data_IF_432579315030
#
_entry.id   IF_432579315030
#
_cell.length_a   1.000
_cell.length_b   1.000
_cell.length_c   1.000
_cell.angle_alpha   90.00
_cell.angle_beta   90.00
_cell.angle_gamma   90.00
#
_symmetry.space_group_name_H-M   'P 1'
#
loop_
_entity.id
_entity.type
_entity.pdbx_description
1 polymer ?
#
# COMPACT_ATOMS: atom_id res chain seq x y z
N UNK A 1 29.35 -2.84 -94.40
CA UNK A 1 30.24 -3.69 -94.47
C UNK A 1 31.83 -4.27 -93.21
N UNK A 2 31.70 -5.59 -94.02
CA UNK A 2 32.69 -6.48 -92.43
C UNK A 2 33.66 -5.32 -92.32
N UNK A 3 34.50 -5.72 -91.23
CA UNK A 3 36.09 -6.20 -91.10
C UNK A 3 36.06 -6.54 -89.15
N UNK A 4 36.56 -7.98 -88.50
CA UNK A 4 37.51 -8.55 -88.59
C UNK A 4 38.18 -7.57 -87.69
N UNK A 5 38.59 -8.24 -86.21
CA UNK A 5 38.87 -9.71 -85.60
C UNK A 5 40.05 -8.75 -85.24
N UNK A 6 41.04 -9.62 -83.80
CA UNK A 6 41.77 -9.93 -83.56
C UNK A 6 43.15 -9.39 -83.04
N UNK A 7 43.76 -9.42 -81.53
CA UNK A 7 44.76 -9.18 -80.85
C UNK A 7 44.39 -8.13 -79.78
N UNK A 8 45.38 -8.59 -78.55
CA UNK A 8 46.20 -9.80 -78.12
C UNK A 8 46.08 -9.23 -76.30
N UNK A 9 45.81 -9.84 -75.53
CA UNK A 9 46.60 -10.75 -74.44
C UNK A 9 47.75 -10.41 -74.42
N UNK A 10 47.94 -9.37 -72.97
CA UNK A 10 49.12 -8.73 -72.15
C UNK A 10 48.54 -8.52 -71.24
N UNK A 11 49.24 -8.95 -70.05
CA UNK A 11 49.74 -8.80 -68.24
C UNK A 11 48.51 -7.85 -67.88
N UNK A 12 48.30 -8.20 -66.92
CA UNK A 12 49.01 -8.24 -65.07
C UNK A 12 48.12 -9.22 -64.28
N UNK A 13 48.99 -9.48 -63.68
CA UNK A 13 49.21 -10.84 -62.27
C UNK A 13 48.49 -9.55 -61.14
N UNK A 14 47.63 -10.27 -60.72
CA UNK A 14 47.48 -10.35 -59.36
C UNK A 14 46.34 -9.57 -58.37
N UNK A 15 45.69 -9.97 -57.42
CA UNK A 15 45.36 -9.47 -55.81
C UNK A 15 44.18 -9.03 -56.16
N UNK A 16 43.22 -9.81 -55.45
CA UNK A 16 41.88 -9.54 -53.96
C UNK A 16 41.22 -10.35 -54.06
N UNK A 17 41.36 -11.19 -53.25
CA UNK A 17 40.27 -11.89 -52.13
C UNK A 17 41.05 -11.90 -50.97
N UNK A 18 40.73 -10.85 -49.61
CA UNK A 18 39.64 -11.11 -48.87
C UNK A 18 38.82 -9.95 -48.53
N UNK A 19 37.53 -9.96 -48.87
CA UNK A 19 36.57 -8.92 -48.65
C UNK A 19 35.86 -9.70 -47.66
N UNK A 20 36.11 -10.81 -47.62
CA UNK A 20 34.97 -11.35 -46.91
C UNK A 20 34.82 -11.84 -45.03
N UNK A 21 36.18 -11.29 -44.24
CA UNK A 21 36.04 -11.59 -42.88
C UNK A 21 35.82 -10.67 -41.90
N UNK A 22 35.67 -9.03 -42.88
CA UNK A 22 35.81 -8.03 -41.93
C UNK A 22 34.77 -7.64 -41.29
N UNK A 23 33.74 -8.11 -42.05
CA UNK A 23 31.68 -8.17 -41.68
C UNK A 23 31.37 -8.60 -40.54
N UNK A 24 31.83 -9.50 -39.99
CA UNK A 24 31.21 -10.70 -39.28
C UNK A 24 32.07 -10.55 -37.82
N UNK A 25 33.32 -9.55 -37.62
CA UNK A 25 33.82 -9.03 -35.94
C UNK A 25 32.79 -7.79 -35.93
N UNK A 26 32.76 -7.08 -36.82
CA UNK A 26 31.70 -5.74 -36.13
C UNK A 26 30.25 -6.01 -35.69
N UNK A 27 29.81 -6.91 -36.65
CA UNK A 27 28.78 -7.40 -36.40
C UNK A 27 28.37 -8.31 -34.73
N UNK A 28 29.37 -9.05 -34.69
CA UNK A 28 29.84 -9.82 -32.99
C UNK A 28 30.00 -8.71 -31.69
N UNK A 29 30.64 -7.59 -32.34
CA UNK A 29 30.63 -6.58 -31.43
C UNK A 29 29.82 -5.45 -30.89
N UNK A 30 29.19 -5.60 -32.19
CA UNK A 30 27.89 -4.56 -32.08
C UNK A 30 26.59 -6.12 -31.04
N UNK A 31 26.39 -6.90 -31.95
CA UNK A 31 25.52 -8.16 -30.79
C UNK A 31 25.70 -7.68 -28.72
N UNK A 32 27.21 -8.06 -28.89
CA UNK A 32 27.68 -7.73 -27.55
C UNK A 32 27.52 -7.09 -27.17
N UNK A 33 27.34 -5.60 -27.37
CA UNK A 33 27.27 -4.29 -27.33
C UNK A 33 25.87 -4.23 -26.41
N UNK A 34 24.80 -4.45 -27.87
CA UNK A 34 23.64 -4.83 -27.43
C UNK A 34 23.07 -4.91 -26.27
N UNK A 35 23.65 -6.49 -25.93
CA UNK A 35 23.34 -7.40 -24.66
C UNK A 35 23.94 -6.45 -23.85
N UNK A 36 25.00 -5.88 -23.20
CA UNK A 36 25.43 -5.51 -22.67
C UNK A 36 24.36 -4.05 -21.80
N UNK A 37 23.90 -3.41 -23.21
CA UNK A 37 23.21 -2.26 -22.44
C UNK A 37 21.92 -2.53 -22.25
N UNK A 38 21.24 -3.77 -22.73
CA UNK A 38 20.08 -4.59 -22.20
C UNK A 38 20.60 -5.21 -20.58
N UNK A 39 21.45 -5.46 -20.35
CA UNK A 39 21.65 -6.08 -19.40
C UNK A 39 21.83 -4.88 -17.69
N UNK A 40 22.13 -3.39 -18.59
CA UNK A 40 22.50 -2.32 -17.22
C UNK A 40 21.01 -1.67 -17.44
N UNK A 41 19.82 -1.99 -17.99
CA UNK A 41 18.67 -1.44 -17.93
C UNK A 41 17.73 -2.44 -16.70
N UNK A 42 17.88 -3.46 -16.62
CA UNK A 42 17.07 -4.26 -15.52
C UNK A 42 17.53 -4.34 -14.30
N UNK A 43 17.80 -2.87 -13.63
CA UNK A 43 18.22 -3.13 -12.02
C UNK A 43 17.28 -2.32 -11.23
N UNK A 44 16.09 -2.37 -11.75
CA UNK A 44 14.90 -1.41 -11.07
C UNK A 44 14.79 -2.36 -9.65
N UNK A 45 15.13 -2.39 -8.78
CA UNK A 45 14.85 -2.60 -7.32
C UNK A 45 13.36 -2.03 -7.10
N UNK A 46 12.65 -2.34 -7.56
CA UNK A 46 10.84 -1.86 -6.73
C UNK A 46 11.09 -2.18 -5.73
N UNK A 47 11.32 -1.93 -4.35
CA UNK A 47 10.85 -1.70 -3.45
C UNK A 47 9.60 -1.75 -3.11
N UNK A 48 8.98 -2.30 -2.88
CA UNK A 48 7.99 -2.59 -2.56
C UNK A 48 7.72 -2.05 -1.12
N UNK A 49 7.19 -0.99 -1.54
CA UNK A 49 6.98 -0.03 0.00
C UNK A 49 5.87 -0.54 0.57
N UNK A 50 5.34 -0.95 1.49
CA UNK A 50 4.86 -1.25 2.49
C UNK A 50 3.87 -0.11 2.40
N UNK A 51 2.23 0.01 1.52
CA UNK A 51 1.58 1.16 1.27
C UNK A 51 1.50 1.69 2.50
N UNK A 52 1.48 2.98 2.58
CA UNK A 52 0.98 3.98 3.56
C UNK A 52 -0.27 4.15 3.58
N UNK A 53 -1.03 2.82 3.74
CA UNK A 53 -2.39 2.66 3.77
C UNK A 53 -2.88 3.28 5.43
N UNK A 54 -4.55 3.29 5.33
CA UNK A 54 -4.92 3.59 6.66
C UNK A 54 -5.42 2.32 6.65
N UNK A 55 -5.35 1.74 8.04
CA UNK A 55 -5.82 0.36 8.61
C UNK A 55 -6.65 0.24 9.69
N UNK A 56 -7.67 -0.39 9.70
CA UNK A 56 -8.14 -0.53 11.34
C UNK A 56 -8.26 -2.15 12.08
N UNK A 57 -7.86 -2.40 13.06
CA UNK A 57 -7.79 -3.59 13.86
C UNK A 57 -9.01 -3.51 14.53
N UNK A 58 -10.23 -4.51 14.71
CA UNK A 58 -11.04 -4.58 15.49
C UNK A 58 -11.03 -5.56 16.51
N UNK A 59 -10.95 -5.49 17.69
CA UNK A 59 -10.73 -6.51 18.50
C UNK A 59 -12.06 -6.79 19.15
N UNK A 60 -12.40 -8.08 19.04
CA UNK A 60 -14.04 -8.61 19.73
C UNK A 60 -13.48 -9.02 20.95
N UNK A 61 -13.68 -8.39 22.32
CA UNK A 61 -13.82 -9.30 23.62
C UNK A 61 -15.12 -9.54 23.85
N UNK A 62 -15.17 -10.55 25.76
CA UNK A 62 -16.47 -10.49 26.26
C UNK A 62 -17.00 -9.37 26.66
N UNK A 63 -17.57 -9.12 26.08
CA UNK A 63 -18.58 -7.81 26.62
C UNK A 63 -17.78 -6.26 26.18
N UNK A 64 -16.35 -6.35 25.42
CA UNK A 64 -15.88 -5.04 24.90
C UNK A 64 -15.62 -5.38 23.76
N UNK A 65 -15.51 -3.86 22.94
CA UNK A 65 -15.02 -3.93 21.50
C UNK A 65 -14.18 -2.69 21.48
N UNK A 66 -12.48 -3.23 21.12
CA UNK A 66 -11.72 -1.96 20.96
C UNK A 66 -11.34 -2.07 19.49
N UNK A 67 -11.51 -0.84 19.23
CA UNK A 67 -10.99 -0.34 17.32
C UNK A 67 -9.74 0.41 17.42
N UNK A 68 -8.71 0.11 16.92
CA UNK A 68 -7.32 1.00 16.33
C UNK A 68 -7.34 0.86 15.16
N UNK A 69 -6.97 2.64 14.72
CA UNK A 69 -7.09 2.57 13.60
C UNK A 69 -5.84 3.50 13.46
N UNK A 70 -5.29 2.57 12.21
CA UNK A 70 -3.38 3.45 12.11
C UNK A 70 -4.20 4.14 10.63
N UNK A 71 -4.18 5.42 10.72
CA UNK A 71 -4.23 6.66 10.38
C UNK A 71 -3.08 7.24 8.85
N UNK A 72 -2.61 6.89 8.14
CA UNK A 72 -2.60 8.02 7.36
C UNK A 72 -2.26 9.55 7.35
N UNK A 73 -1.48 10.00 8.36
CA UNK A 73 -2.29 11.55 8.60
C UNK A 73 -2.27 12.46 6.96
N UNK A 74 -0.83 12.70 6.54
CA UNK A 74 -0.89 13.04 5.30
C UNK A 74 -2.11 13.37 4.37
N UNK A 75 -2.84 12.10 3.74
CA UNK A 75 -3.33 11.59 3.09
C UNK A 75 -4.68 12.05 3.79
N UNK A 76 -5.12 11.85 5.11
CA UNK A 76 -6.59 12.09 5.38
C UNK A 76 -6.66 13.28 5.66
N UNK A 77 -5.65 14.46 5.86
CA UNK A 77 -5.37 15.94 6.47
C UNK A 77 -5.78 17.27 5.06
N UNK A 78 -4.64 16.03 3.70
CA UNK A 78 -5.23 16.60 2.23
C UNK A 78 -6.68 16.84 2.18
N UNK A 79 -7.21 15.35 2.07
CA UNK A 79 -8.67 15.45 1.92
C UNK A 79 -9.46 16.13 2.79
N UNK A 80 -9.46 16.21 4.17
CA UNK A 80 -10.22 17.35 4.70
C UNK A 80 -9.69 18.85 4.46
N UNK A 81 -8.93 18.98 3.67
CA UNK A 81 -8.56 20.41 3.00
C UNK A 81 -9.29 20.51 1.92
N UNK A 82 -10.26 19.91 1.39
CA UNK A 82 -10.72 19.63 -0.13
C UNK A 82 -12.40 20.28 0.07
N UNK A 83 -12.04 21.46 -0.37
CA UNK A 83 -13.59 22.66 -0.24
C UNK A 83 -14.66 22.02 -1.42
N UNK A 84 -14.16 21.23 -2.72
CA UNK A 84 -15.32 20.46 -3.62
C UNK A 84 -15.79 19.28 -2.92
N UNK A 85 -15.38 18.76 -1.91
CA UNK A 85 -16.09 17.77 -1.40
C UNK A 85 -16.44 18.12 -0.08
N UNK A 86 -16.24 19.04 0.77
CA UNK A 86 -17.02 19.46 1.60
C UNK A 86 -18.10 20.16 1.38
N UNK A 87 -18.19 21.22 0.38
CA UNK A 87 -19.24 21.92 -0.23
C UNK A 87 -20.46 20.44 -0.72
N UNK A 88 -19.79 19.53 -1.22
CA UNK A 88 -20.95 18.45 -1.38
C UNK A 88 -21.72 17.48 -0.69
N UNK A 89 -20.91 17.70 0.85
CA UNK A 89 -21.27 17.17 1.53
C UNK A 89 -20.68 15.61 1.78
N UNK A 90 -19.42 15.30 0.82
CA UNK A 90 -19.16 14.11 1.50
C UNK A 90 -17.75 13.60 2.60
N UNK A 91 -17.27 14.94 3.15
CA UNK A 91 -17.12 15.28 4.76
C UNK A 91 -17.62 16.45 5.34
N UNK A 92 -17.98 16.25 6.66
CA UNK A 92 -17.96 17.20 7.37
C UNK A 92 -17.72 18.71 7.78
N UNK A 93 -15.94 18.04 7.60
CA UNK A 93 -15.31 18.66 8.01
C UNK A 93 -14.11 19.57 6.99
N UNK A 94 -13.92 20.73 6.91
CA UNK A 94 -12.97 21.76 6.35
C UNK A 94 -12.14 21.99 7.21
N UNK A 95 -10.81 21.57 7.01
CA UNK A 95 -9.18 22.19 7.39
C UNK A 95 -8.77 23.29 6.48
N UNK A 96 -8.79 24.23 7.44
CA UNK A 96 -7.65 25.39 6.82
C UNK A 96 -6.32 25.23 7.24
N UNK A 97 -5.50 25.83 6.01
CA UNK A 97 -3.90 25.64 6.46
C UNK A 97 -3.20 26.33 8.16
N UNK A 98 -4.22 27.16 8.61
CA UNK A 98 -4.36 27.53 9.56
C UNK A 98 -4.35 26.67 11.28
N UNK A 99 -5.54 24.97 10.71
CA UNK A 99 -6.06 24.46 11.74
C UNK A 99 -5.00 23.16 11.55
N UNK A 100 -4.06 22.94 10.33
CA UNK A 100 -3.05 21.93 10.61
C UNK A 100 -2.14 22.20 11.36
N UNK A 101 -2.23 23.41 12.36
CA UNK A 101 -1.05 23.51 12.97
C UNK A 101 -1.55 23.80 14.34
N UNK A 102 -2.64 23.93 14.55
CA UNK A 102 -3.91 24.01 15.82
C UNK A 102 -3.36 22.67 16.73
N UNK A 103 -2.72 22.92 17.91
CA UNK A 103 -2.81 21.61 19.01
C UNK A 103 -4.05 21.14 19.05
N UNK A 104 -4.91 21.71 18.97
CA UNK A 104 -5.90 20.61 19.29
C UNK A 104 -6.12 19.90 18.21
N UNK A 105 -5.91 19.82 17.03
CA UNK A 105 -6.46 19.35 15.53
C UNK A 105 -6.77 17.86 16.29
N UNK A 106 -5.75 16.55 16.47
CA UNK A 106 -5.51 15.70 17.31
C UNK A 106 -7.28 15.09 17.81
N UNK A 107 -7.02 16.04 18.94
CA UNK A 107 -8.56 15.72 19.33
C UNK A 107 -10.07 16.12 18.08
N UNK A 108 -9.99 17.27 17.31
CA UNK A 108 -10.87 17.30 16.76
C UNK A 108 -11.27 15.95 15.78
N UNK A 109 -9.98 15.68 14.85
CA UNK A 109 -9.86 14.22 14.52
C UNK A 109 -10.57 13.31 15.25
N UNK A 110 -10.09 12.74 16.34
CA UNK A 110 -10.39 12.02 17.24
C UNK A 110 -12.16 11.90 17.41
N UNK A 111 -12.83 13.12 17.61
CA UNK A 111 -14.31 13.64 17.72
C UNK A 111 -14.89 13.08 16.48
N UNK A 112 -14.37 13.66 15.59
CA UNK A 112 -14.57 13.93 14.27
C UNK A 112 -14.81 12.14 13.64
N UNK A 113 -14.10 10.61 14.33
CA UNK A 113 -13.29 9.72 13.89
C UNK A 113 -14.97 8.67 14.95
N UNK A 114 -15.21 9.43 15.83
CA UNK A 114 -16.06 8.73 17.43
C UNK A 114 -17.38 9.34 16.70
N UNK A 115 -17.29 10.14 15.68
CA UNK A 115 -19.38 10.77 15.68
C UNK A 115 -19.30 10.65 14.47
N UNK A 116 -18.63 9.70 13.47
CA UNK A 116 -18.64 9.64 11.80
C UNK A 116 -18.55 7.76 11.72
N UNK A 117 -17.50 7.32 13.13
CA UNK A 117 -17.59 5.94 12.86
C UNK A 117 -18.82 5.08 13.66
N UNK A 118 -19.31 3.78 12.76
CA UNK A 118 -19.73 3.52 12.93
C UNK A 118 -19.95 1.81 13.18
N UNK A 119 -20.30 1.47 14.62
CA UNK A 119 -19.84 -0.06 14.52
C UNK A 119 -21.02 -0.64 14.93
N UNK A 120 -21.62 -1.96 14.63
CA UNK A 120 -22.41 -2.82 14.75
C UNK A 120 -22.45 -3.98 14.86
N UNK A 121 -22.62 -4.47 16.09
CA UNK A 121 -22.75 -5.99 16.33
C UNK A 121 -23.81 -6.71 16.93
N UNK A 122 -24.22 -7.78 15.77
CA UNK A 122 -25.31 -8.39 15.72
C UNK A 122 -26.97 -6.97 15.22
N UNK A 123 -26.49 -6.43 14.26
CA UNK A 123 -27.32 -5.05 13.80
C UNK A 123 -27.60 -3.98 14.92
N UNK A 124 -26.28 -4.15 16.58
CA UNK A 124 -27.09 -3.51 17.33
C UNK A 124 -25.71 -2.81 17.60
N UNK A 125 -25.72 -1.47 17.32
CA UNK A 125 -24.80 -0.31 17.28
C UNK A 125 -24.37 0.13 18.31
N UNK A 126 -22.94 -0.01 18.47
CA UNK A 126 -22.21 -0.13 19.79
C UNK A 126 -21.49 1.10 20.04
N UNK A 127 -21.57 2.03 21.29
CA UNK A 127 -21.53 3.38 21.11
C UNK A 127 -19.57 3.02 21.77
N UNK A 128 -18.97 3.92 20.78
CA UNK A 128 -17.62 3.84 20.80
C UNK A 128 -17.14 5.49 21.93
N UNK A 129 -15.65 5.05 22.06
CA UNK A 129 -15.49 6.44 23.17
C UNK A 129 -14.11 6.60 22.91
N UNK A 130 -13.55 7.46 22.41
CA UNK A 130 -12.08 7.97 22.09
C UNK A 130 -10.85 7.45 24.13
N UNK A 131 -10.35 6.65 23.59
CA UNK A 131 -9.77 6.34 24.72
C UNK A 131 -8.02 6.28 24.43
N UNK A 132 -7.00 6.12 23.20
CA UNK A 132 -6.26 7.24 23.43
C UNK A 132 -5.91 7.60 21.55
N UNK A 133 -5.04 8.60 21.64
CA UNK A 133 -4.57 9.02 20.32
C UNK A 133 -3.10 9.05 20.63
N UNK A 134 -2.05 8.16 19.35
CA UNK A 134 -0.63 8.23 19.98
C UNK A 134 0.19 8.69 18.07
N UNK A 135 0.89 9.51 18.21
CA UNK A 135 1.16 10.02 17.23
C UNK A 135 2.83 9.15 16.68
N UNK A 136 3.11 8.30 17.38
CA UNK A 136 4.24 7.40 17.31
C UNK A 136 4.79 5.77 16.91
N UNK A 137 3.35 5.38 16.53
CA UNK A 137 2.99 3.43 17.01
C UNK A 137 3.39 3.17 16.02
N UNK A 138 4.09 3.48 14.66
CA UNK A 138 4.38 2.80 13.44
C UNK A 138 5.61 2.93 13.07
N UNK A 139 6.75 2.26 12.39
CA UNK A 139 7.70 2.89 11.48
C UNK A 139 7.10 3.47 9.77
N UNK A 140 6.16 3.38 9.44
CA UNK A 140 5.29 4.18 8.52
C UNK A 140 4.78 5.32 8.65
N UNK A 141 5.17 5.95 9.75
CA UNK A 141 4.52 7.51 10.06
C UNK A 141 3.10 7.68 10.17
N UNK A 142 2.21 6.53 10.63
CA UNK A 142 0.73 6.60 11.10
C UNK A 142 0.31 7.30 12.64
N UNK A 143 -0.43 7.61 12.76
CA UNK A 143 -1.26 7.80 13.91
C UNK A 143 -2.27 6.67 14.25
N UNK A 144 -2.27 6.24 15.50
CA UNK A 144 -3.04 5.30 15.96
C UNK A 144 -4.27 5.92 16.86
N UNK A 145 -5.45 5.94 16.32
CA UNK A 145 -6.65 6.83 16.98
C UNK A 145 -7.23 5.22 17.21
N UNK A 146 -7.41 5.32 18.96
CA UNK A 146 -7.91 3.85 19.71
C UNK A 146 -9.03 4.49 20.05
N UNK A 147 -10.61 3.33 20.24
CA UNK A 147 -11.84 3.78 20.47
C UNK A 147 -12.01 2.02 21.31
N UNK A 148 -13.09 1.89 22.54
CA UNK A 148 -13.55 1.32 23.11
C UNK A 148 -14.70 1.49 22.98
N UNK A 149 -15.52 0.00 23.47
CA UNK A 149 -16.88 0.11 23.76
C UNK A 149 -17.45 -0.95 24.22
N UNK A 150 -18.51 -0.61 25.06
CA UNK A 150 -19.17 -1.83 25.88
C UNK A 150 -20.21 -2.58 25.12
N UNK A 151 -20.54 -4.05 25.39
CA UNK A 151 -21.55 -4.37 24.88
C UNK A 151 -21.92 -5.74 25.88
N UNK A 152 -23.74 -5.97 25.79
CA UNK A 152 -24.07 -7.21 26.38
C UNK A 152 -24.23 -8.38 25.38
N UNK A 153 -23.62 -8.51 24.48
CA UNK A 153 -23.84 -9.18 23.08
C UNK A 153 -22.82 -10.37 23.59
N UNK A 154 -23.51 -11.70 24.02
CA UNK A 154 -22.81 -13.16 24.51
C UNK A 154 -22.07 -13.96 23.23
N UNK A 155 -22.99 -13.57 22.08
CA UNK A 155 -22.17 -14.28 20.80
C UNK A 155 -22.55 -12.86 19.80
N UNK A 156 -21.13 -13.26 19.43
CA UNK A 156 -21.19 -11.55 17.76
C UNK A 156 -21.52 -12.60 16.90
N UNK A 157 -22.24 -12.64 15.40
CA UNK A 157 -22.14 -13.42 14.68
C UNK A 157 -22.11 -12.16 13.34
N UNK A 158 -22.39 -10.99 13.91
CA UNK A 158 -21.87 -10.30 12.56
C UNK A 158 -21.51 -8.83 13.12
N UNK A 159 -20.35 -8.35 12.28
CA UNK A 159 -19.89 -6.81 12.67
C UNK A 159 -20.31 -6.18 11.25
N UNK A 160 -20.69 -4.74 11.86
CA UNK A 160 -20.70 -3.64 10.82
C UNK A 160 -19.47 -2.82 10.70
N UNK A 161 -19.19 -2.48 10.15
CA UNK A 161 -18.70 -1.34 10.44
C UNK A 161 -18.23 0.01 9.40
N UNK A 162 -18.31 1.24 9.77
CA UNK A 162 -18.26 1.98 8.79
C UNK A 162 -17.64 3.30 9.42
N UNK A 163 -16.62 4.36 8.32
CA UNK A 163 -15.80 4.99 8.97
C UNK A 163 -16.18 6.60 8.18
N UNK A 164 -15.88 7.63 8.26
CA UNK A 164 -15.72 8.85 7.68
C UNK A 164 -15.22 8.76 6.31
N UNK A 165 -16.26 9.17 5.03
CA UNK A 165 -15.54 9.08 3.69
C UNK A 165 -13.89 9.60 3.70
N UNK A 166 -14.05 10.78 4.21
CA UNK A 166 -13.01 11.67 4.31
C UNK A 166 -11.14 10.71 4.69
N UNK A 167 -11.56 9.71 5.05
CA UNK A 167 -10.50 8.95 5.80
C UNK A 167 -10.07 8.42 4.24
N UNK A 168 -10.83 7.57 3.23
CA UNK A 168 -10.68 6.75 2.34
C UNK A 168 -11.10 5.50 2.67
N UNK A 169 -9.92 4.58 1.82
CA UNK A 169 -10.01 3.03 1.58
C UNK A 169 -9.39 2.75 2.78
N UNK A 170 -9.84 1.87 4.02
CA UNK A 170 -9.50 1.60 4.73
C UNK A 170 -9.20 0.00 5.37
N UNK A 171 -7.74 -0.36 5.50
CA UNK A 171 -8.06 -2.02 5.44
C UNK A 171 -8.37 -2.70 6.55
N UNK A 172 -9.76 -3.12 6.92
CA UNK A 172 -9.83 -4.22 7.86
C UNK A 172 -9.25 -5.23 8.23
N UNK A 173 -8.80 -5.47 9.59
CA UNK A 173 -8.16 -6.41 10.35
C UNK A 173 -9.25 -6.87 11.26
N UNK A 174 -9.94 -7.88 11.58
CA UNK A 174 -11.05 -8.35 12.76
C UNK A 174 -10.25 -9.42 13.51
N UNK A 175 -10.57 -9.58 15.17
CA UNK A 175 -9.41 -10.16 15.74
C UNK A 175 -10.22 -10.71 16.83
N UNK A 176 -10.14 -12.18 17.46
CA UNK A 176 -11.40 -12.67 18.17
C UNK A 176 -10.27 -13.62 19.34
N UNK A 177 -10.24 -12.91 20.42
CA UNK A 177 -9.32 -13.61 21.48
C UNK A 177 -9.96 -15.27 21.70
N UNK A 178 -8.70 -16.15 22.06
CA UNK A 178 -9.39 -17.65 22.40
C UNK A 178 -8.98 -17.81 24.08
N UNK A 179 -10.00 -17.82 24.65
CA UNK A 179 -9.93 -17.84 26.06
C UNK A 179 -9.97 -19.59 26.96
N UNK A 180 -9.10 -19.77 27.25
CA UNK A 180 -8.39 -21.07 27.96
C UNK A 180 -7.58 -21.05 29.42
N UNK A 181 -8.28 -21.96 29.83
CA UNK A 181 -8.01 -22.10 31.43
C UNK A 181 -6.53 -23.17 31.25
N UNK A 182 -5.41 -22.46 32.05
CA UNK A 182 -3.94 -23.37 31.95
C UNK A 182 -4.35 -23.84 33.43
N UNK A 183 -4.23 -25.03 33.74
CA UNK A 183 -3.91 -25.19 35.35
C UNK A 183 -2.61 -25.16 35.21
N UNK A 184 -2.11 -24.66 37.12
CA UNK A 184 -1.17 -24.67 37.53
C UNK A 184 -0.26 -25.61 36.98
N UNK A 185 1.28 -25.44 36.99
CA UNK A 185 2.34 -26.40 36.33
C UNK A 185 1.85 -27.22 35.46
N UNK A 186 0.84 -27.49 34.35
CA UNK A 186 0.79 -28.19 33.25
C UNK A 186 0.65 -27.38 32.29
N UNK A 187 1.73 -28.20 30.47
CA UNK A 187 1.61 -27.80 29.81
C UNK A 187 0.02 -28.06 28.69
N UNK A 188 -0.01 -26.97 28.61
CA UNK A 188 -1.41 -26.91 27.04
C UNK A 188 -1.20 -26.24 26.09
N UNK A 189 -1.89 -27.57 25.17
CA UNK A 189 -1.76 -27.20 23.71
C UNK A 189 -2.64 -26.34 23.62
N UNK A 190 -2.56 -25.16 22.88
CA UNK A 190 -3.45 -24.43 22.59
C UNK A 190 -3.19 -24.36 20.48
N UNK A 191 -4.66 -24.59 20.16
CA UNK A 191 -4.78 -24.81 18.72
C UNK A 191 -5.26 -23.94 17.96
N UNK A 192 -4.33 -22.61 17.31
CA UNK A 192 -3.99 -21.44 16.19
C UNK A 192 -4.85 -21.49 15.50
N UNK A 193 -6.62 -21.47 15.14
CA UNK A 193 -7.00 -21.79 13.71
C UNK A 193 -6.72 -20.49 12.95
N UNK A 194 -5.81 -19.87 12.38
CA UNK A 194 -5.84 -19.26 11.61
C UNK A 194 -7.25 -18.80 10.91
N UNK A 195 -8.18 -17.71 10.52
CA UNK A 195 -8.88 -18.22 9.42
C UNK A 195 -8.98 -16.48 8.73
#
# INVERSE_FOLDING_TARGET
>A
MKTHRIRQLAQSISYLHPVKMLNTLWLRHLVVLHLLIIGLISSNHVFAHTPNQTAAQVILRDGQIELRLYVNMENWLARLQDHQAWLTGEHSLLLTEEDIHDPALSDRLAQLLEKESQIQLNHTRISLSTTAVDDNTDPGHRTEFRFSGSHAIVTVSSLEISFPHSLGEVHLSVAQPIYENVAQGESQNISLNAR
#
